data_IF_188132268378
#
_entry.id   IF_188132268378
#
_cell.length_a   1.000
_cell.length_b   1.000
_cell.length_c   1.000
_cell.angle_alpha   90.00
_cell.angle_beta   90.00
_cell.angle_gamma   90.00
#
_symmetry.space_group_name_H-M   'P 1'
#
loop_
_entity.id
_entity.type
_entity.pdbx_description
1 polymer ?
#
# COMPACT_ATOMS: atom_id res chain seq x y z
N UNK A 1 -46.66 20.81 14.91
CA UNK A 1 -46.68 20.36 13.63
C UNK A 1 -45.52 19.54 13.96
N UNK A 2 -45.50 18.24 13.36
CA UNK A 2 -44.84 16.91 13.41
C UNK A 2 -44.01 17.62 11.98
N UNK A 3 -42.52 17.60 12.58
CA UNK A 3 -41.52 17.89 11.19
C UNK A 3 -41.28 16.42 10.86
N UNK A 4 -42.05 16.37 9.86
CA UNK A 4 -41.49 15.12 8.54
C UNK A 4 -40.20 15.20 8.75
N UNK A 5 -39.40 13.82 9.63
CA UNK A 5 -38.17 13.50 9.54
C UNK A 5 -38.02 12.69 8.21
N UNK A 6 -37.54 13.83 7.36
CA UNK A 6 -37.04 12.67 6.14
C UNK A 6 -35.70 11.50 6.10
N UNK A 7 -36.65 10.44 5.80
CA UNK A 7 -35.27 9.41 5.34
C UNK A 7 -34.49 9.64 4.39
N UNK A 8 -33.16 9.39 4.59
CA UNK A 8 -32.33 9.51 3.35
C UNK A 8 -31.48 8.58 3.65
N UNK A 9 -31.57 7.98 2.39
CA UNK A 9 -30.60 6.67 2.06
C UNK A 9 -29.25 6.91 1.42
N UNK A 10 -28.34 7.05 2.38
CA UNK A 10 -27.15 7.34 1.51
C UNK A 10 -26.22 6.20 0.46
N UNK A 11 -25.98 5.61 -0.87
CA UNK A 11 -25.55 4.92 -1.32
C UNK A 11 -24.21 5.15 -1.85
N UNK A 12 -22.79 4.23 -1.61
CA UNK A 12 -21.48 4.19 -1.63
C UNK A 12 -21.33 3.97 -3.05
N UNK A 13 -20.88 4.31 -4.22
CA UNK A 13 -20.94 4.50 -5.64
C UNK A 13 -19.80 4.33 -5.76
N UNK A 14 -18.81 3.20 -6.53
CA UNK A 14 -17.74 3.58 -6.65
C UNK A 14 -16.71 3.39 -5.86
N UNK A 15 -16.72 2.77 -4.65
CA UNK A 15 -16.02 2.64 -3.49
C UNK A 15 -14.58 2.33 -4.52
N UNK A 16 -13.37 2.51 -3.84
CA UNK A 16 -11.97 2.23 -4.00
C UNK A 16 -11.48 1.29 -3.13
N UNK A 17 -11.72 0.00 -2.85
CA UNK A 17 -10.69 -0.95 -1.90
C UNK A 17 -9.48 -0.51 -1.48
N UNK A 18 -9.11 -0.33 0.29
CA UNK A 18 -7.69 -0.22 0.37
C UNK A 18 -7.90 -1.12 1.55
N UNK A 19 -7.23 -2.28 0.96
CA UNK A 19 -6.84 -3.08 2.91
C UNK A 19 -5.85 -2.84 3.50
N UNK A 20 -5.68 -2.43 4.76
CA UNK A 20 -5.27 -2.20 5.93
C UNK A 20 -5.07 -3.35 6.86
N UNK A 21 -4.27 -3.81 7.29
CA UNK A 21 -3.53 -5.03 8.19
C UNK A 21 -2.43 -4.74 8.98
N UNK A 22 -1.96 -5.67 10.44
CA UNK A 22 -1.04 -5.71 10.74
C UNK A 22 -0.59 -7.12 11.21
N UNK A 23 0.05 -7.79 10.86
CA UNK A 23 0.91 -9.25 10.33
C UNK A 23 0.56 -9.41 11.94
N UNK A 24 -0.11 -10.31 12.72
CA UNK A 24 0.54 -11.04 13.98
C UNK A 24 1.72 -11.66 14.07
N UNK A 25 2.20 -12.19 13.01
CA UNK A 25 3.72 -12.66 12.72
C UNK A 25 4.90 -11.69 12.68
N UNK A 26 5.07 -10.18 12.66
CA UNK A 26 5.79 -9.19 12.31
C UNK A 26 7.20 -9.69 12.62
N UNK A 27 6.55 -9.55 13.95
CA UNK A 27 8.04 -9.59 14.82
C UNK A 27 8.63 -10.93 14.60
N UNK A 28 8.48 -11.92 14.08
CA UNK A 28 9.54 -13.00 13.91
C UNK A 28 9.76 -13.06 12.21
N UNK A 29 8.88 -12.30 11.15
CA UNK A 29 9.00 -12.32 9.83
C UNK A 29 9.86 -10.90 9.35
N UNK A 30 9.92 -10.15 10.62
CA UNK A 30 10.68 -8.36 10.04
C UNK A 30 12.24 -8.96 10.35
N UNK A 31 12.88 -9.25 11.15
CA UNK A 31 14.26 -9.59 11.50
C UNK A 31 14.97 -10.10 9.83
N UNK A 32 14.23 -11.18 9.85
CA UNK A 32 14.38 -12.09 8.65
C UNK A 32 14.82 -11.32 7.33
N UNK A 33 13.61 -10.61 6.92
CA UNK A 33 13.09 -10.01 5.89
C UNK A 33 14.18 -8.77 5.78
N UNK A 34 14.54 -8.40 6.76
CA UNK A 34 15.55 -6.81 6.89
C UNK A 34 16.75 -7.52 6.47
N UNK A 35 17.37 -8.99 7.38
CA UNK A 35 18.44 -9.49 7.13
C UNK A 35 18.66 -9.55 5.30
N UNK A 36 17.72 -9.97 4.96
CA UNK A 36 17.82 -10.24 3.42
C UNK A 36 18.36 -9.21 2.73
N UNK A 37 17.36 -8.60 2.93
CA UNK A 37 17.31 -7.03 2.41
C UNK A 37 18.69 -6.59 2.16
N UNK A 38 18.64 -6.10 3.82
CA UNK A 38 20.04 -5.50 3.55
C UNK A 38 21.38 -5.92 3.23
N UNK A 39 21.38 -7.69 3.11
CA UNK A 39 22.38 -8.05 2.37
C UNK A 39 22.31 -8.24 0.79
N UNK A 40 21.17 -8.10 0.23
CA UNK A 40 20.55 -7.72 -1.16
C UNK A 40 21.33 -6.48 -1.61
N UNK A 41 21.16 -5.45 -0.90
CA UNK A 41 21.33 -4.23 -1.09
C UNK A 41 23.03 -4.25 -1.22
N UNK A 42 23.86 -4.66 -0.23
CA UNK A 42 25.79 -4.59 -0.87
C UNK A 42 25.84 -5.50 -2.01
N UNK A 43 24.87 -6.58 -2.79
CA UNK A 43 25.25 -7.32 -3.19
C UNK A 43 25.24 -7.08 -4.62
N UNK A 44 23.69 -6.06 -4.88
CA UNK A 44 23.28 -5.65 -6.22
C UNK A 44 23.10 -3.74 -6.00
N UNK A 45 23.54 -3.57 -7.50
CA UNK A 45 22.79 -2.05 -7.45
C UNK A 45 21.72 -2.00 -7.34
N UNK A 46 21.13 -0.74 -7.35
CA UNK A 46 19.64 -0.28 -7.56
C UNK A 46 18.54 -0.15 -8.89
N UNK A 47 17.99 -1.05 -8.96
CA UNK A 47 17.02 -0.55 -10.08
C UNK A 47 15.82 0.79 -10.07
N UNK A 48 16.04 1.32 -11.30
CA UNK A 48 15.57 2.14 -11.50
C UNK A 48 13.83 2.70 -11.66
N UNK A 49 12.93 2.74 -11.42
CA UNK A 49 11.43 2.82 -11.90
C UNK A 49 10.78 4.06 -11.33
N UNK A 50 10.26 3.58 -10.46
CA UNK A 50 9.54 5.53 -9.83
C UNK A 50 10.23 5.55 -8.26
N UNK A 51 10.84 4.88 -7.74
CA UNK A 51 12.30 5.58 -6.95
C UNK A 51 12.43 6.45 -7.15
N UNK A 52 12.25 7.64 -6.04
CA UNK A 52 13.12 8.69 -6.11
C UNK A 52 14.41 8.87 -4.71
N UNK A 53 15.43 8.37 -5.52
CA UNK A 53 16.53 8.08 -4.99
C UNK A 53 16.49 6.37 -4.15
N UNK A 54 17.07 6.66 -2.78
CA UNK A 54 16.80 4.88 -2.43
C UNK A 54 17.35 3.75 -3.19
N UNK A 55 17.27 2.47 -2.56
CA UNK A 55 17.46 1.29 -2.99
C UNK A 55 16.54 0.34 -3.46
N UNK A 56 16.19 -0.24 -4.47
CA UNK A 56 15.20 -0.79 -5.05
C UNK A 56 15.87 -2.17 -5.61
N UNK A 57 15.48 -3.18 -5.17
CA UNK A 57 15.82 -4.74 -6.11
C UNK A 57 14.87 -4.88 -7.03
N UNK A 58 15.76 -5.90 -8.04
CA UNK A 58 15.05 -6.24 -8.66
C UNK A 58 13.68 -6.68 -8.19
N UNK A 59 13.01 -7.59 -9.62
CA UNK A 59 11.60 -7.74 -9.02
C UNK A 59 11.62 -9.45 -8.80
N UNK A 60 12.59 -10.22 -8.71
CA UNK A 60 12.81 -11.38 -8.16
C UNK A 60 12.93 -12.06 -6.80
N UNK A 61 11.98 -11.13 -6.01
CA UNK A 61 12.66 -11.58 -4.91
C UNK A 61 12.31 -12.85 -4.07
N UNK A 62 11.61 -14.08 -4.82
CA UNK A 62 11.26 -14.76 -4.53
C UNK A 62 12.95 -15.71 -4.73
N UNK A 63 13.44 -15.28 -5.35
CA UNK A 63 14.99 -16.01 -5.14
C UNK A 63 15.41 -16.42 -4.35
N UNK A 64 15.73 -14.77 -3.76
CA UNK A 64 16.89 -14.41 -2.73
C UNK A 64 15.83 -14.32 -1.32
N UNK A 65 14.17 -13.81 -0.81
CA UNK A 65 13.51 -13.47 -0.15
C UNK A 65 13.64 -14.12 1.05
N UNK A 66 14.10 -15.52 0.90
CA UNK A 66 14.03 -16.89 1.66
C UNK A 66 12.43 -17.04 2.43
N UNK A 67 12.74 -17.90 3.79
CA UNK A 67 11.12 -18.59 4.51
C UNK A 67 10.42 -17.44 4.71
N UNK A 68 11.00 -16.55 5.38
CA UNK A 68 10.31 -15.36 5.43
C UNK A 68 9.48 -14.65 4.90
N UNK A 69 9.83 -14.33 3.75
CA UNK A 69 9.40 -13.59 2.24
C UNK A 69 8.68 -14.50 1.96
N UNK A 70 8.95 -16.01 1.73
CA UNK A 70 7.64 -16.80 1.38
C UNK A 70 5.70 -17.20 1.93
N UNK A 71 6.37 -16.79 3.19
CA UNK A 71 5.46 -16.64 4.47
C UNK A 71 4.78 -15.54 3.77
N UNK A 72 4.86 -14.92 3.76
CA UNK A 72 4.73 -13.33 3.78
C UNK A 72 3.71 -13.06 2.31
N UNK A 73 4.35 -13.68 1.55
CA UNK A 73 3.42 -14.11 -0.02
C UNK A 73 2.36 -15.07 -0.18
N UNK A 74 2.15 -15.78 0.84
CA UNK A 74 1.13 -16.81 1.49
C UNK A 74 0.28 -15.78 2.17
N UNK A 75 0.58 -14.96 2.89
CA UNK A 75 -0.10 -14.13 3.61
C UNK A 75 -1.08 -13.15 2.80
N UNK A 76 -0.42 -12.52 1.80
CA UNK A 76 -0.42 -11.29 0.39
C UNK A 76 -1.85 -11.82 -0.11
N UNK A 77 -1.44 -13.26 -0.64
CA UNK A 77 -2.58 -14.27 -1.45
C UNK A 77 -3.90 -14.37 -1.08
N UNK A 78 -3.64 -14.99 0.51
CA UNK A 78 -4.53 -15.10 1.16
C UNK A 78 -5.76 -14.12 1.56
N UNK A 79 -4.91 -12.61 1.57
CA UNK A 79 -6.27 -11.65 1.81
C UNK A 79 -6.48 -11.34 0.56
N UNK A 80 -5.59 -11.31 -0.56
CA UNK A 80 -6.27 -10.64 -1.87
C UNK A 80 -7.21 -11.71 -2.27
N UNK A 81 -7.34 -12.63 -1.90
CA UNK A 81 -8.33 -13.44 -2.47
C UNK A 81 -9.56 -13.42 -1.67
N UNK A 82 -9.95 -13.04 -0.75
CA UNK A 82 -10.85 -12.31 0.65
C UNK A 82 -11.06 -11.51 0.28
N UNK A 83 -10.70 -10.53 -0.73
CA UNK A 83 -10.71 -9.23 -1.09
C UNK A 83 -11.50 -9.21 -2.84
N UNK A 84 -11.38 -10.17 -3.02
CA UNK A 84 -11.80 -10.79 -4.39
C UNK A 84 -13.05 -11.55 -4.64
N UNK A 85 -14.19 -11.16 -5.18
CA UNK A 85 -15.50 -12.37 -5.60
C UNK A 85 -15.71 -12.25 -7.09
N UNK A 86 -15.96 -13.02 -7.57
CA UNK A 86 -16.98 -12.82 -8.90
C UNK A 86 -18.15 -11.82 -8.64
N UNK A 87 -18.76 -11.77 -9.94
CA UNK A 87 -19.43 -10.69 -9.96
C UNK A 87 -20.96 -10.66 -9.81
N UNK A 88 -21.26 -11.76 -8.88
CA UNK A 88 -22.39 -11.67 -8.21
C UNK A 88 -22.09 -11.76 -6.61
N UNK A 89 -20.99 -11.72 -6.42
CA UNK A 89 -20.21 -11.34 -5.23
C UNK A 89 -20.27 -12.69 -4.29
N UNK A 90 -19.41 -13.93 -4.98
CA UNK A 90 -19.33 -15.22 -4.71
C UNK A 90 -17.93 -15.19 -4.36
N UNK A 91 -17.36 -16.00 -3.21
CA UNK A 91 -16.20 -16.26 -2.67
C UNK A 91 -15.67 -16.97 -4.02
N UNK A 92 -14.33 -16.31 -4.54
CA UNK A 92 -13.33 -17.15 -5.55
C UNK A 92 -12.37 -17.91 -4.87
N UNK A 93 -11.47 -19.10 -6.35
CA UNK A 93 -9.98 -19.49 -5.55
C UNK A 93 -9.36 -18.54 -6.89
N UNK A 94 -8.35 -18.61 -6.60
CA UNK A 94 -7.24 -17.80 -7.59
C UNK A 94 -6.03 -17.95 -7.51
N UNK A 95 -5.31 -18.41 -8.18
CA UNK A 95 -3.92 -19.47 -7.85
C UNK A 95 -2.99 -17.97 -8.38
N UNK A 96 -3.25 -17.05 -7.79
CA UNK A 96 -2.26 -15.36 -7.95
C UNK A 96 -0.73 -15.81 -8.10
N UNK A 97 -0.60 -15.53 -9.77
CA UNK A 97 0.95 -15.13 -9.93
C UNK A 97 1.50 -14.23 -8.96
N UNK A 98 2.38 -13.75 -8.98
CA UNK A 98 3.38 -12.13 -8.19
C UNK A 98 4.68 -12.21 -8.81
N UNK A 99 4.91 -10.57 -9.18
CA UNK A 99 5.62 -10.00 -8.97
C UNK A 99 6.21 -9.23 -7.39
N UNK A 100 7.46 -9.41 -6.58
CA UNK A 100 7.93 -8.42 -6.12
C UNK A 100 9.49 -7.79 -5.72
N UNK A 101 9.43 -6.89 -4.53
CA UNK A 101 10.67 -6.33 -5.31
C UNK A 101 10.93 -5.61 -3.61
N UNK A 102 12.09 -5.59 -2.91
CA UNK A 102 12.24 -4.46 -1.82
C UNK A 102 12.57 -3.11 -2.31
N UNK A 103 12.60 -2.17 -1.20
CA UNK A 103 12.58 -0.89 -1.50
C UNK A 103 13.20 -0.67 -0.15
N UNK A 104 14.09 0.55 -0.02
CA UNK A 104 15.51 0.88 0.95
C UNK A 104 15.53 2.51 0.59
N UNK A 105 14.33 3.15 1.58
CA UNK A 105 14.34 4.63 1.78
C UNK A 105 15.87 5.40 3.24
N UNK A 106 16.19 6.16 2.58
CA UNK A 106 16.77 7.03 3.27
C UNK A 106 16.79 8.52 3.30
N UNK A 107 17.05 9.47 4.06
CA UNK A 107 16.06 11.30 3.76
C UNK A 107 15.92 11.43 2.21
N UNK A 108 15.02 11.89 2.64
CA UNK A 108 14.81 12.50 1.21
C UNK A 108 14.39 11.82 0.57
N UNK A 109 14.53 10.59 -0.03
CA UNK A 109 13.76 9.55 -0.65
C UNK A 109 12.25 9.06 -0.62
N UNK A 110 11.52 8.78 -1.96
CA UNK A 110 10.12 8.34 -2.00
C UNK A 110 10.19 7.75 -3.25
N UNK A 111 8.62 7.58 -3.76
CA UNK A 111 8.40 7.27 -5.06
C UNK A 111 7.78 8.16 -6.02
N UNK A 112 7.95 8.13 -7.12
CA UNK A 112 6.55 8.85 -8.01
C UNK A 112 5.04 8.87 -8.28
N UNK A 113 4.23 9.36 -8.37
CA UNK A 113 2.88 8.54 -8.64
C UNK A 113 2.59 7.99 -9.88
N UNK A 114 2.24 6.45 -9.65
CA UNK A 114 2.53 5.91 -10.46
C UNK A 114 1.37 4.49 -10.37
N UNK A 115 1.04 3.56 -10.98
CA UNK A 115 -0.03 2.86 -11.14
C UNK A 115 1.00 1.18 -11.56
N UNK A 116 0.40 0.39 -11.51
CA UNK A 116 0.92 -1.29 -11.88
C UNK A 116 0.47 -1.89 -12.58
N UNK A 117 0.36 -1.10 -13.79
CA UNK A 117 -0.67 -1.95 -14.73
C UNK A 117 -0.47 -3.46 -15.12
N UNK A 118 -1.31 -4.47 -15.53
CA UNK A 118 -1.06 -5.94 -15.65
C UNK A 118 -1.18 -6.44 -14.70
N UNK A 119 -1.47 -6.10 -13.18
CA UNK A 119 -2.08 -6.15 -12.03
C UNK A 119 -3.28 -6.03 -11.75
N UNK A 120 -4.10 -7.47 -10.93
CA UNK A 120 -5.03 -6.87 -10.74
C UNK A 120 -5.29 -6.64 -9.32
N UNK A 121 -4.27 -7.24 -7.74
CA UNK A 121 -3.75 -6.24 -6.77
C UNK A 121 -2.37 -5.55 -6.96
N UNK A 122 -2.68 -4.72 -5.91
CA UNK A 122 -0.91 -4.05 -5.56
C UNK A 122 -1.16 -4.01 -3.81
N UNK A 123 0.38 -4.22 -3.59
CA UNK A 123 0.69 -4.25 -2.56
C UNK A 123 1.84 -4.02 -1.69
N UNK A 124 1.70 -3.39 -0.24
CA UNK A 124 3.23 -3.03 0.22
C UNK A 124 3.16 -3.64 1.80
N UNK A 125 3.89 -4.17 1.96
CA UNK A 125 4.57 -4.35 3.28
C UNK A 125 5.68 -3.69 4.21
N UNK A 126 5.61 -3.31 5.25
CA UNK A 126 6.63 -2.15 5.86
C UNK A 126 7.44 -3.38 6.76
N UNK A 127 8.71 -3.54 6.42
CA UNK A 127 9.58 -4.17 7.43
C UNK A 127 10.31 -3.53 8.27
N UNK A 128 10.33 -1.96 8.06
CA UNK A 128 10.93 -1.44 8.79
C UNK A 128 10.28 -0.08 8.59
N UNK A 129 9.51 0.92 9.37
CA UNK A 129 8.89 1.80 9.69
C UNK A 129 9.77 3.35 9.25
N UNK A 130 11.14 3.06 9.80
CA UNK A 130 12.14 4.01 9.88
C UNK A 130 11.53 4.69 10.93
N UNK A 131 10.41 4.72 11.68
CA UNK A 131 10.30 5.51 13.06
C UNK A 131 9.12 6.24 12.39
N UNK A 132 8.17 6.35 11.49
CA UNK A 132 7.40 7.27 10.87
C UNK A 132 6.30 6.58 11.65
N UNK A 133 5.70 5.50 12.63
CA UNK A 133 4.71 5.12 12.92
C UNK A 133 4.46 5.65 14.53
N UNK A 134 5.69 6.18 14.91
CA UNK A 134 5.98 7.03 16.46
C UNK A 134 6.06 8.43 15.96
N UNK A 135 6.92 9.08 15.00
CA UNK A 135 6.70 10.64 14.22
C UNK A 135 5.86 10.44 12.73
N UNK A 136 4.73 10.68 12.59
CA UNK A 136 4.73 11.08 11.48
C UNK A 136 5.02 12.55 10.77
N UNK A 137 5.60 13.13 11.31
CA UNK A 137 6.47 14.53 10.41
C UNK A 137 7.40 13.70 9.58
N UNK A 138 8.42 12.17 10.09
CA UNK A 138 9.14 12.20 9.01
C UNK A 138 8.51 11.90 8.00
N UNK A 139 7.59 11.87 7.31
CA UNK A 139 7.20 12.12 6.06
C UNK A 139 6.72 9.75 5.81
N UNK A 140 7.32 9.24 4.58
CA UNK A 140 7.14 8.50 3.93
C UNK A 140 5.58 7.61 3.69
N UNK A 141 5.00 8.57 3.75
CA UNK A 141 3.35 7.90 4.07
C UNK A 141 3.41 7.28 2.31
N UNK A 142 2.36 6.52 2.28
CA UNK A 142 1.98 6.01 1.00
C UNK A 142 0.71 6.82 1.42
N UNK A 143 0.44 7.43 -0.42
CA UNK A 143 -0.60 8.37 -0.08
C UNK A 143 -1.39 8.16 -1.61
N UNK A 144 -2.29 7.73 -1.65
CA UNK A 144 -3.10 7.37 -2.84
C UNK A 144 -4.01 8.51 -3.08
N UNK A 145 -4.00 8.50 -4.48
CA UNK A 145 -4.80 9.56 -5.48
C UNK A 145 -6.46 9.28 -5.46
N UNK A 146 -7.25 9.90 -5.19
CA UNK A 146 -8.75 10.35 -5.45
C UNK A 146 -8.50 10.17 -7.41
N UNK A 147 -9.58 8.83 -7.60
CA UNK A 147 -9.51 8.03 -8.83
C UNK A 147 -10.50 8.98 -9.67
N UNK A 148 -11.44 10.07 -9.11
CA UNK A 148 -12.06 11.24 -9.44
C UNK A 148 -11.44 12.35 -9.82
N UNK A 149 -10.23 12.39 -9.50
CA UNK A 149 -9.36 13.53 -9.47
C UNK A 149 -9.81 14.52 -8.67
N UNK A 150 -9.47 15.59 -8.91
CA UNK A 150 -9.27 17.06 -7.36
C UNK A 150 -10.58 17.83 -7.75
N UNK A 151 -11.61 17.26 -8.71
CA UNK A 151 -12.96 18.40 -8.99
C UNK A 151 -13.54 17.99 -7.90
N UNK A 152 -13.95 17.43 -7.16
CA UNK A 152 -14.93 17.11 -5.95
C UNK A 152 -14.34 18.21 -4.92
N UNK A 153 -13.01 18.35 -5.08
CA UNK A 153 -12.24 19.17 -3.86
C UNK A 153 -12.54 20.93 -4.34
N UNK A 154 -12.32 21.03 -5.45
CA UNK A 154 -11.53 22.20 -5.95
C UNK A 154 -12.66 23.54 -5.71
N UNK A 155 -14.10 22.96 -5.39
CA UNK A 155 -15.15 23.72 -6.02
C UNK A 155 -15.21 24.47 -4.21
N UNK A 156 -15.41 23.62 -3.19
CA UNK A 156 -15.01 24.01 -1.79
C UNK A 156 -14.21 23.12 -1.12
N UNK A 157 -12.78 23.43 -0.95
CA UNK A 157 -11.82 22.53 -0.46
C UNK A 157 -12.35 22.46 0.94
N UNK A 158 -12.91 23.06 1.90
CA UNK A 158 -13.20 23.31 3.24
C UNK A 158 -14.21 21.85 3.43
N UNK A 159 -15.11 21.31 2.56
CA UNK A 159 -16.06 20.54 2.92
C UNK A 159 -15.88 19.64 2.43
N UNK A 160 -16.38 17.92 2.95
CA UNK A 160 -16.74 16.74 2.25
C UNK A 160 -17.93 16.33 2.39
N UNK A 161 -18.06 15.25 1.59
CA UNK A 161 -19.30 14.66 1.23
C UNK A 161 -19.91 14.10 2.81
N UNK A 162 -20.76 13.76 3.30
CA UNK A 162 -21.21 13.27 4.41
C UNK A 162 -21.59 11.84 4.14
N UNK A 163 -19.61 10.79 4.35
CA UNK A 163 -20.68 9.66 4.07
C UNK A 163 -20.58 8.38 5.18
N UNK A 164 -20.63 7.57 5.09
CA UNK A 164 -20.17 6.79 6.26
C UNK A 164 -18.89 6.13 5.84
N UNK A 165 -18.77 6.34 7.43
CA UNK A 165 -16.99 6.04 7.39
C UNK A 165 -15.54 7.16 7.10
N UNK A 166 -16.41 8.21 6.93
CA UNK A 166 -16.15 9.23 6.41
C UNK A 166 -14.93 9.17 4.97
N UNK A 167 -15.32 9.27 4.03
CA UNK A 167 -14.86 9.28 2.26
C UNK A 167 -14.02 11.06 2.42
N UNK A 168 -12.98 10.30 1.43
CA UNK A 168 -11.96 11.34 1.03
C UNK A 168 -13.53 12.19 -0.42
N UNK A 169 -12.45 13.25 -0.68
CA UNK A 169 -13.57 14.20 -1.48
C UNK A 169 -12.39 14.93 -3.14
N UNK A 170 -11.79 13.67 -3.59
CA UNK A 170 -10.98 14.61 -4.78
C UNK A 170 -9.35 15.20 -4.16
N UNK A 171 -9.08 14.76 -2.90
CA UNK A 171 -7.75 14.43 -2.41
C UNK A 171 -7.14 13.70 -2.77
N UNK A 172 -5.91 13.52 -1.92
CA UNK A 172 -5.44 12.34 -1.67
C UNK A 172 -5.42 11.69 -0.17
N UNK A 173 -5.61 10.36 0.04
CA UNK A 173 -5.43 9.76 1.33
C UNK A 173 -3.94 8.84 1.85
N UNK A 174 -3.89 9.66 2.90
CA UNK A 174 -2.67 9.32 3.99
C UNK A 174 -2.79 7.61 4.46
N UNK A 175 -2.07 6.91 4.25
CA UNK A 175 -1.98 5.66 5.41
C UNK A 175 -0.71 5.78 5.80
N UNK A 176 -0.04 6.04 7.21
CA UNK A 176 1.01 6.45 7.69
C UNK A 176 1.58 4.51 7.55
N UNK A 177 2.76 4.05 7.33
CA UNK A 177 3.39 2.83 7.91
C UNK A 177 3.47 2.74 9.19
N UNK A 178 3.50 1.54 9.33
CA UNK A 178 3.94 0.97 10.77
C UNK A 178 4.32 -0.12 10.39
N UNK A 179 5.47 -0.89 11.38
CA UNK A 179 6.37 -1.84 10.89
C UNK A 179 5.20 -3.04 11.38
N UNK A 180 5.13 -3.78 10.25
CA UNK A 180 4.43 -5.09 10.38
C UNK A 180 2.81 -4.67 9.74
N UNK A 181 3.01 -3.58 9.04
CA UNK A 181 1.63 -3.35 8.33
C UNK A 181 1.67 -3.63 7.08
N UNK A 182 0.83 -4.18 6.71
CA UNK A 182 0.47 -4.36 4.73
C UNK A 182 -0.39 -3.72 4.43
N UNK A 183 -0.38 -2.79 3.26
CA UNK A 183 -1.67 -1.71 2.56
C UNK A 183 -2.08 -2.97 1.19
N UNK A 184 -3.09 -3.32 0.50
CA UNK A 184 -3.42 -4.13 -0.35
C UNK A 184 -4.46 -2.89 -1.13
N UNK A 185 -4.17 -2.67 -2.38
CA UNK A 185 -5.17 -1.55 -3.53
C UNK A 185 -5.20 -2.31 -4.90
N UNK A 186 -5.93 -1.99 -5.81
CA UNK A 186 -6.42 -2.13 -7.05
C UNK A 186 -5.61 -1.40 -7.48
N UNK A 187 -4.30 -2.55 -8.41
CA UNK A 187 -3.20 -1.87 -9.23
C UNK A 187 -3.31 -0.45 -10.28
N UNK A 188 -4.53 -0.41 -10.52
CA UNK A 188 -5.25 1.22 -11.47
C UNK A 188 -4.93 2.21 -10.45
N UNK A 189 -4.92 1.70 -8.84
CA UNK A 189 -5.14 3.17 -8.26
C UNK A 189 -3.86 4.13 -8.19
N UNK A 190 -3.50 4.79 -8.57
CA UNK A 190 -2.44 6.20 -8.80
C UNK A 190 -2.35 6.15 -7.00
N UNK A 191 -0.98 6.05 -6.82
CA UNK A 191 -0.53 6.56 -5.68
C UNK A 191 0.98 6.81 -5.72
N UNK A 192 1.61 7.41 -4.76
CA UNK A 192 2.72 7.55 -3.69
C UNK A 192 4.07 7.65 -2.65
N UNK A 193 4.89 7.15 -2.81
CA UNK A 193 5.68 7.54 -1.38
C UNK A 193 5.95 8.72 -1.29
N UNK A 194 5.60 9.70 -0.06
CA UNK A 194 5.58 10.81 0.17
C UNK A 194 7.50 11.11 0.99
N UNK A 195 8.38 11.86 0.18
CA UNK A 195 9.78 11.96 1.07
C UNK A 195 9.97 11.83 2.15
N UNK A 196 10.77 10.65 2.72
CA UNK A 196 11.01 10.11 3.78
C UNK A 196 11.88 10.95 4.62
N UNK A 197 11.77 11.73 5.70
CA UNK A 197 12.87 12.48 6.58
C UNK A 197 13.64 12.21 7.47
N UNK A 198 13.24 10.53 8.02
CA UNK A 198 14.25 9.91 9.20
C UNK A 198 15.37 9.76 8.94
N UNK A 199 16.54 9.40 9.75
CA UNK A 199 17.50 9.30 10.08
C UNK A 199 17.87 8.14 10.08
N UNK A 200 16.70 6.75 10.58
CA UNK A 200 16.66 5.57 10.26
C UNK A 200 16.41 5.17 9.16
N UNK A 201 16.71 3.54 8.56
CA UNK A 201 16.54 3.12 7.33
C UNK A 201 14.91 2.82 7.32
N UNK A 202 14.33 2.85 6.75
CA UNK A 202 12.97 2.74 6.39
C UNK A 202 12.92 1.32 5.04
N UNK A 203 12.26 0.26 5.14
CA UNK A 203 12.30 -0.96 4.55
C UNK A 203 10.56 -1.24 4.15
N UNK A 204 10.60 -1.48 2.90
CA UNK A 204 9.00 -1.72 2.58
C UNK A 204 9.35 -3.19 1.27
N UNK A 205 8.38 -3.78 1.17
CA UNK A 205 8.18 -5.19 0.32
C UNK A 205 7.14 -4.71 -0.15
N UNK A 206 7.45 -4.31 -1.55
CA UNK A 206 6.30 -3.98 -2.49
C UNK A 206 6.05 -5.28 -3.40
N UNK A 207 4.85 -5.35 -4.08
CA UNK A 207 4.16 -6.78 -4.60
C UNK A 207 3.12 -6.92 -5.45
N UNK A 208 2.80 -7.28 -6.49
CA UNK A 208 1.73 -7.29 -7.64
C UNK A 208 1.35 -8.66 -8.11
N UNK A 209 -0.28 -8.77 -8.02
CA UNK A 209 -0.38 -9.76 -7.74
C UNK A 209 -1.44 -10.31 -9.04
N UNK A 210 -1.28 -11.24 -10.03
CA UNK A 210 -2.02 -11.14 -11.62
C UNK A 210 -2.70 -12.70 -11.46
N UNK A 211 -3.64 -12.42 -12.29
CA UNK A 211 -3.95 -14.22 -12.39
C UNK A 211 -3.64 -14.80 -13.47
#
# INVERSE_FOLDING_TARGET
MTELQQRVQVMQIFATPVAVTELPEAASLNPELKAAILKREQETPSTAHSNLGGWQSDWEMDSWGGPAFARLMERAKGIATQLTADREGRPVSIDWSYNAWANINRSGHGNESHTHPGAYWSGVYYVDDGGVGSDPSLGGEFEAHDPRGVAPAMYAPQLAFAMPQGQSAGASEIVRPKSGMMVIFPSWLSHAVRPYHGRATRISIAFNLSL
#
